data_IF_397640140559
#
_entry.id   IF_397640140559
#
_cell.length_a   1.000
_cell.length_b   1.000
_cell.length_c   1.000
_cell.angle_alpha   90.00
_cell.angle_beta   90.00
_cell.angle_gamma   90.00
#
_symmetry.space_group_name_H-M   'P 1'
#
loop_
_entity.id
_entity.type
_entity.pdbx_description
1 polymer ?
#
# COMPACT_ATOMS: atom_id res chain seq x y z
N UNK A 1 5.37 85.96 4.84
CA UNK A 1 3.95 84.82 4.38
C UNK A 1 4.49 83.60 4.59
N UNK A 2 3.65 83.19 5.89
CA UNK A 2 4.03 82.04 6.61
C UNK A 2 3.11 81.31 6.66
N UNK A 3 2.85 80.24 5.85
CA UNK A 3 1.75 79.41 5.41
C UNK A 3 2.33 77.54 6.91
N UNK A 4 1.39 77.76 7.64
CA UNK A 4 1.20 76.61 8.24
C UNK A 4 0.15 75.37 7.86
N UNK A 5 0.72 74.23 7.63
CA UNK A 5 0.22 73.01 6.84
C UNK A 5 -0.45 72.55 8.53
N UNK A 6 -2.03 72.19 7.67
CA UNK A 6 -2.96 72.03 8.84
C UNK A 6 -2.59 70.82 9.72
N UNK A 7 -3.42 70.23 11.01
CA UNK A 7 -2.36 68.50 11.60
C UNK A 7 -4.14 67.72 11.20
N UNK A 8 -4.04 66.69 11.07
CA UNK A 8 -5.02 66.09 10.50
C UNK A 8 -5.82 65.63 12.00
N UNK A 9 -7.19 66.07 12.11
CA UNK A 9 -7.75 65.33 13.36
C UNK A 9 -8.03 64.08 13.46
N UNK A 10 -7.84 63.76 14.52
CA UNK A 10 -7.68 62.15 14.98
C UNK A 10 -9.37 62.06 15.54
N UNK A 11 -10.00 60.83 14.71
CA UNK A 11 -11.47 60.60 15.00
C UNK A 11 -11.44 59.98 16.53
N UNK A 12 -12.38 60.91 17.10
CA UNK A 12 -13.04 60.46 18.54
C UNK A 12 -13.15 59.21 18.74
N UNK A 13 -12.36 58.33 19.71
CA UNK A 13 -12.66 57.10 20.10
C UNK A 13 -13.52 56.88 21.02
N UNK A 14 -14.68 57.62 21.28
CA UNK A 14 -15.68 57.58 22.11
C UNK A 14 -16.60 56.41 21.92
N UNK A 15 -16.00 55.53 23.08
CA UNK A 15 -16.95 54.54 23.97
C UNK A 15 -18.35 53.92 22.85
N UNK A 16 -17.93 52.73 22.64
CA UNK A 16 -18.84 52.01 21.04
C UNK A 16 -19.22 51.10 22.88
N UNK A 17 -20.81 51.42 23.32
CA UNK A 17 -20.82 50.40 24.27
C UNK A 17 -20.71 48.67 23.89
N UNK A 18 -20.51 47.92 24.99
CA UNK A 18 -20.19 46.67 24.49
C UNK A 18 -21.63 45.34 24.05
N UNK A 19 -21.54 45.61 23.01
CA UNK A 19 -22.61 45.30 21.77
C UNK A 19 -22.78 43.65 21.86
N UNK A 20 -23.63 43.20 23.06
CA UNK A 20 -24.15 42.61 23.26
C UNK A 20 -23.62 41.37 22.53
N UNK A 21 -23.08 40.31 22.29
CA UNK A 21 -23.00 39.20 21.59
C UNK A 21 -24.28 38.76 21.30
N UNK A 22 -24.79 38.54 19.73
CA UNK A 22 -25.41 38.15 18.94
C UNK A 22 -25.89 36.57 19.29
N UNK A 23 -26.70 36.45 19.99
CA UNK A 23 -27.53 35.28 20.08
C UNK A 23 -27.70 34.11 18.71
N UNK A 24 -26.56 33.39 17.81
CA UNK A 24 -26.57 33.26 16.36
C UNK A 24 -24.93 32.96 15.95
N UNK A 25 -24.23 33.57 16.27
CA UNK A 25 -22.89 33.49 15.68
C UNK A 25 -22.06 32.63 15.70
N UNK A 26 -22.49 31.61 17.46
CA UNK A 26 -21.82 30.79 17.51
C UNK A 26 -22.46 29.25 17.11
N UNK A 27 -23.14 28.93 16.19
CA UNK A 27 -23.55 28.17 15.39
C UNK A 27 -23.19 27.64 14.33
N UNK A 28 -22.44 29.06 13.73
CA UNK A 28 -21.35 28.65 12.08
C UNK A 28 -20.17 28.33 12.34
N UNK A 29 -19.76 28.51 13.47
CA UNK A 29 -18.37 28.03 14.37
C UNK A 29 -18.54 26.72 14.34
N UNK A 30 -19.54 26.22 14.67
CA UNK A 30 -19.63 24.75 15.70
C UNK A 30 -20.04 23.44 13.92
N UNK A 31 -20.63 24.40 13.23
CA UNK A 31 -20.74 23.64 11.73
C UNK A 31 -19.33 23.73 10.83
N UNK A 32 -18.48 24.63 10.93
CA UNK A 32 -17.85 24.89 10.29
C UNK A 32 -16.35 23.95 11.11
N UNK A 33 -16.53 24.05 12.14
CA UNK A 33 -15.34 22.79 13.07
C UNK A 33 -16.11 21.43 12.65
N UNK A 34 -17.40 21.33 12.65
CA UNK A 34 -17.39 19.76 12.51
C UNK A 34 -17.98 18.76 11.07
N UNK A 35 -17.98 20.19 9.54
CA UNK A 35 -17.73 19.78 8.73
C UNK A 35 -16.26 19.82 8.05
N UNK A 36 -14.96 20.56 8.99
CA UNK A 36 -13.90 20.23 9.24
C UNK A 36 -13.05 18.62 9.70
N UNK A 37 -13.76 18.46 10.93
CA UNK A 37 -13.61 17.33 11.53
C UNK A 37 -14.03 15.87 10.47
N UNK A 38 -15.17 16.36 9.61
CA UNK A 38 -15.63 14.97 8.63
C UNK A 38 -14.98 14.73 7.66
N UNK A 39 -14.26 16.31 7.22
CA UNK A 39 -13.03 15.68 6.13
C UNK A 39 -11.66 15.35 5.92
N UNK A 40 -11.63 15.70 7.51
CA UNK A 40 -10.32 14.90 7.73
C UNK A 40 -10.24 13.16 7.91
N UNK A 41 -11.48 12.83 8.60
CA UNK A 41 -11.86 11.19 8.71
C UNK A 41 -12.17 10.91 7.66
N UNK A 42 -13.01 11.58 6.33
CA UNK A 42 -12.52 10.77 5.08
C UNK A 42 -11.42 10.59 4.27
N UNK A 43 -10.65 11.32 4.56
CA UNK A 43 -9.29 11.15 3.65
C UNK A 43 -8.50 9.82 4.37
N UNK A 44 -8.67 9.38 5.34
CA UNK A 44 -7.90 8.20 6.01
C UNK A 44 -8.28 7.02 5.39
N UNK A 45 -9.00 6.60 4.39
CA UNK A 45 -10.02 5.42 3.70
C UNK A 45 -9.82 5.62 2.60
N UNK A 46 -8.87 6.86 1.71
CA UNK A 46 -8.71 6.10 0.15
C UNK A 46 -7.77 5.37 0.24
N UNK A 47 -7.91 4.10 -0.70
CA UNK A 47 -7.01 2.90 -0.77
C UNK A 47 -5.85 3.75 -1.35
N UNK A 48 -4.46 3.56 -0.70
CA UNK A 48 -3.15 4.45 -0.66
C UNK A 48 -3.07 3.29 -2.88
N UNK A 49 -2.19 4.25 -3.89
CA UNK A 49 -2.17 4.10 -4.71
C UNK A 49 -0.17 4.13 -4.89
N UNK A 50 0.20 2.96 -5.29
CA UNK A 50 1.77 2.46 -4.99
C UNK A 50 2.28 2.62 -6.65
N UNK A 51 3.09 3.37 -6.57
CA UNK A 51 4.02 3.35 -8.04
C UNK A 51 5.33 2.55 -8.25
N UNK A 52 5.15 2.07 -9.17
CA UNK A 52 6.19 0.57 -9.02
C UNK A 52 7.29 1.14 -10.21
N UNK A 53 8.69 0.86 -10.78
CA UNK A 53 9.21 1.66 -11.74
C UNK A 53 10.15 0.47 -12.17
N UNK A 54 10.08 0.45 -13.58
CA UNK A 54 11.03 -0.51 -14.11
C UNK A 54 12.62 0.25 -13.92
N UNK A 55 13.85 -1.03 -13.97
CA UNK A 55 14.93 -0.19 -13.99
C UNK A 55 16.07 -0.12 -15.89
N UNK A 56 16.58 0.08 -15.69
CA UNK A 56 16.97 0.40 -17.33
C UNK A 56 17.76 -0.73 -18.11
N UNK A 57 17.15 -1.13 -19.24
CA UNK A 57 17.30 -2.57 -19.97
C UNK A 57 16.38 -3.45 -19.35
N UNK A 58 15.60 -3.44 -18.80
CA UNK A 58 14.82 -4.48 -18.81
C UNK A 58 13.44 -4.65 -19.83
N UNK A 59 12.66 -5.28 -20.06
CA UNK A 59 11.41 -5.19 -20.99
C UNK A 59 10.50 -3.90 -20.43
N UNK A 60 10.21 -3.50 -19.54
CA UNK A 60 9.31 -2.87 -19.23
C UNK A 60 10.14 -0.98 -19.19
N UNK A 61 11.22 -0.97 -19.68
CA UNK A 61 12.01 -0.23 -19.30
C UNK A 61 11.74 1.62 -19.59
N UNK A 62 11.62 2.50 -19.09
CA UNK A 62 10.89 3.50 -18.95
C UNK A 62 9.19 3.78 -18.78
N UNK A 63 9.18 2.56 -17.93
CA UNK A 63 7.54 2.55 -17.64
C UNK A 63 7.52 2.25 -16.48
N UNK A 64 6.16 2.67 -15.67
CA UNK A 64 6.01 2.25 -14.21
C UNK A 64 4.27 1.56 -14.12
N UNK A 65 4.08 0.83 -13.07
CA UNK A 65 2.63 0.50 -12.92
C UNK A 65 2.29 0.57 -11.44
N UNK A 66 0.67 1.19 -11.36
CA UNK A 66 0.11 1.94 -10.38
C UNK A 66 -0.97 0.37 -9.46
N UNK A 67 -0.62 0.49 -8.34
CA UNK A 67 -1.54 -0.70 -7.99
C UNK A 67 -2.04 0.29 -6.50
N UNK A 68 -3.52 -0.33 -6.62
CA UNK A 68 -4.35 0.29 -5.25
C UNK A 68 -3.52 -1.01 -4.04
N UNK A 69 -4.08 -0.09 -2.82
CA UNK A 69 -4.04 -0.62 -1.45
C UNK A 69 -3.14 -0.59 -0.29
N UNK A 70 -2.98 -1.54 0.50
CA UNK A 70 -1.75 -1.08 1.48
C UNK A 70 -0.46 -1.56 0.63
N UNK A 71 0.62 -1.04 1.29
CA UNK A 71 1.90 -1.48 1.15
C UNK A 71 2.21 -2.63 0.72
N UNK A 72 1.76 -3.47 1.64
CA UNK A 72 2.14 -5.02 1.91
C UNK A 72 1.66 -5.40 0.52
N UNK A 73 -0.26 -5.09 0.22
CA UNK A 73 -0.87 -6.09 -0.87
C UNK A 73 0.01 -5.13 -2.40
N UNK A 74 0.31 -4.08 -2.57
CA UNK A 74 0.65 -3.45 -3.50
C UNK A 74 1.75 -4.31 -4.21
N UNK A 75 2.70 -4.50 -2.79
CA UNK A 75 3.93 -5.64 -3.45
C UNK A 75 3.70 -6.79 -3.45
N UNK A 76 3.01 -7.50 -2.64
CA UNK A 76 2.72 -8.63 -2.87
C UNK A 76 1.97 -8.99 -4.52
N UNK A 77 1.01 -8.11 -4.70
CA UNK A 77 0.49 -7.65 -6.65
C UNK A 77 1.49 -7.81 -7.36
N UNK A 78 2.67 -6.97 -6.98
CA UNK A 78 3.68 -6.36 -7.86
C UNK A 78 4.65 -7.54 -8.38
N UNK A 79 4.83 -8.39 -7.42
CA UNK A 79 5.68 -9.67 -7.00
C UNK A 79 4.70 -10.70 -7.42
N UNK A 80 3.62 -10.73 -7.62
CA UNK A 80 2.86 -11.81 -8.68
C UNK A 80 2.65 -11.74 -10.07
N UNK A 81 3.21 -10.17 -10.63
CA UNK A 81 2.97 -10.49 -11.82
C UNK A 81 4.20 -10.05 -12.94
N UNK A 82 5.18 -9.66 -12.21
CA UNK A 82 6.61 -8.93 -12.42
C UNK A 82 7.67 -9.81 -11.98
N UNK A 83 7.40 -10.14 -10.46
CA UNK A 83 9.07 -11.03 -9.90
C UNK A 83 9.26 -10.35 -9.13
N UNK A 84 10.61 -10.17 -9.32
CA UNK A 84 11.99 -8.93 -9.00
C UNK A 84 12.28 -7.97 -10.02
N UNK A 85 11.71 -8.28 -10.79
CA UNK A 85 12.11 -6.99 -11.57
C UNK A 85 11.69 -6.32 -11.69
N UNK A 86 11.74 -5.05 -10.52
CA UNK A 86 11.39 -3.67 -10.78
C UNK A 86 12.44 -3.44 -9.87
N UNK A 87 11.82 -1.64 -9.80
CA UNK A 87 13.12 -1.13 -9.18
C UNK A 87 13.46 -0.22 -8.11
N UNK A 88 12.05 0.89 -8.18
CA UNK A 88 11.88 1.38 -7.28
C UNK A 88 10.51 1.55 -6.89
N UNK A 89 9.78 1.83 -5.78
CA UNK A 89 8.98 2.03 -5.22
C UNK A 89 8.55 3.30 -4.46
N UNK A 90 7.12 3.82 -5.06
CA UNK A 90 6.74 5.39 -4.81
C UNK A 90 5.63 5.41 -4.36
N UNK A 91 5.03 6.35 -3.94
CA UNK A 91 3.66 6.83 -3.01
C UNK A 91 3.10 7.65 -4.98
N UNK A 92 1.96 7.47 -4.09
CA UNK A 92 1.31 7.88 -5.85
C UNK A 92 1.22 9.93 -6.03
N UNK A 93 1.77 10.69 -4.99
CA UNK A 93 1.62 12.28 -4.83
C UNK A 93 3.06 12.41 -5.54
N UNK A 94 3.94 10.83 -5.65
CA UNK A 94 5.11 11.17 -6.67
C UNK A 94 4.83 11.26 -7.93
N UNK A 95 3.58 10.78 -8.49
CA UNK A 95 3.50 10.37 -9.80
C UNK A 95 4.33 11.43 -10.97
N UNK A 96 3.48 12.85 -10.82
CA UNK A 96 4.30 13.85 -11.57
C UNK A 96 5.54 14.02 -11.53
N UNK A 97 6.26 13.81 -10.40
CA UNK A 97 7.92 13.74 -11.12
C UNK A 97 8.38 12.70 -11.25
N UNK A 98 7.78 11.66 -11.90
CA UNK A 98 8.08 10.14 -12.04
C UNK A 98 7.64 10.49 -13.59
N UNK A 99 6.59 10.72 -14.31
CA UNK A 99 6.39 11.76 -15.83
C UNK A 99 6.79 12.39 -15.83
N UNK A 100 7.32 13.23 -15.34
CA UNK A 100 8.70 14.20 -15.60
C UNK A 100 10.04 14.09 -15.97
N UNK A 101 10.12 12.76 -15.97
CA UNK A 101 11.24 11.97 -15.99
C UNK A 101 10.75 11.27 -17.36
N UNK A 102 9.75 11.54 -18.20
CA UNK A 102 9.24 10.58 -18.97
C UNK A 102 8.81 9.10 -19.09
N UNK A 103 8.81 8.79 -17.32
CA UNK A 103 7.95 7.42 -17.57
C UNK A 103 6.63 7.36 -18.28
N UNK A 104 6.10 6.13 -18.48
CA UNK A 104 4.65 6.33 -19.06
C UNK A 104 4.21 4.93 -18.26
N UNK A 105 2.95 5.16 -17.73
CA UNK A 105 2.23 4.14 -17.23
C UNK A 105 1.55 2.96 -18.11
N UNK A 106 2.07 1.71 -17.69
CA UNK A 106 1.79 0.55 -18.11
C UNK A 106 0.32 0.20 -18.03
N UNK A 107 -0.17 0.06 -18.96
CA UNK A 107 -1.68 0.02 -18.58
C UNK A 107 -1.89 -1.68 -17.83
N UNK A 108 -2.79 -1.41 -17.23
CA UNK A 108 -3.08 -3.10 -16.55
C UNK A 108 -3.56 -4.37 -17.61
N UNK A 109 -4.09 -4.06 -18.80
CA UNK A 109 -4.50 -4.59 -19.77
C UNK A 109 -3.16 -5.04 -20.40
N UNK A 110 -1.98 -4.48 -20.08
CA UNK A 110 -0.82 -5.27 -21.15
C UNK A 110 0.17 -5.78 -19.88
N UNK A 111 -0.28 -5.78 -18.97
CA UNK A 111 0.96 -6.92 -17.81
C UNK A 111 0.88 -8.34 -18.21
N UNK A 112 2.03 -9.39 -18.19
CA UNK A 112 1.70 -10.68 -18.31
C UNK A 112 1.15 -11.29 -17.34
N UNK A 113 0.18 -12.47 -17.83
CA UNK A 113 -0.55 -13.34 -16.87
C UNK A 113 0.30 -13.78 -15.31
N UNK A 114 -0.62 -13.57 -14.77
CA UNK A 114 0.04 -13.58 -13.50
C UNK A 114 0.81 -15.04 -12.71
N UNK A 115 2.04 -15.53 -11.90
CA UNK A 115 2.67 -16.18 -12.09
C UNK A 115 1.84 -16.77 -10.96
N UNK A 116 1.05 -16.30 -10.02
CA UNK A 116 -0.21 -16.95 -9.08
C UNK A 116 -0.68 -17.62 -9.83
N UNK A 117 -1.64 -16.73 -10.84
CA UNK A 117 -2.72 -17.86 -11.98
C UNK A 117 -1.83 -18.96 -12.37
N UNK A 118 -0.74 -19.13 -12.99
CA UNK A 118 -0.28 -20.32 -13.45
C UNK A 118 -0.12 -21.26 -12.43
N UNK A 119 0.52 -21.26 -11.23
CA UNK A 119 0.69 -21.41 -9.57
C UNK A 119 -0.75 -22.80 -9.47
N UNK A 120 -1.85 -21.45 -8.97
CA UNK A 120 -2.61 -22.11 -8.83
C UNK A 120 -3.65 -22.88 -9.82
N UNK A 121 -2.92 -23.09 -11.46
CA UNK A 121 -3.45 -24.12 -12.43
C UNK A 121 -2.78 -25.19 -12.11
N UNK A 122 -1.46 -25.23 -11.52
CA UNK A 122 -1.10 -27.01 -10.62
C UNK A 122 -2.38 -27.51 -10.07
N UNK A 123 -2.85 -28.71 -10.56
CA UNK A 123 -3.86 -29.26 -9.58
C UNK A 123 -3.41 -30.07 -8.40
N UNK A 124 -3.94 -30.07 -7.37
CA UNK A 124 -3.93 -30.48 -5.80
C UNK A 124 -3.10 -32.07 -5.99
N UNK A 125 -2.45 -32.57 -7.53
CA UNK A 125 -1.85 -33.62 -7.12
C UNK A 125 -0.39 -33.13 -7.71
N UNK A 126 -0.13 -31.99 -8.59
CA UNK A 126 0.99 -31.84 -8.81
C UNK A 126 1.61 -30.89 -8.03
N UNK A 127 0.49 -30.13 -6.67
CA UNK A 127 1.08 -29.59 -5.70
C UNK A 127 1.30 -30.68 -4.58
N UNK A 128 1.11 -31.75 -4.97
CA UNK A 128 1.69 -33.09 -3.71
C UNK A 128 2.57 -33.64 -4.14
N UNK A 129 2.45 -33.98 -5.46
CA UNK A 129 3.93 -34.74 -5.98
C UNK A 129 5.47 -33.40 -5.39
N UNK A 130 5.56 -32.06 -6.04
CA UNK A 130 6.28 -31.67 -5.78
C UNK A 130 6.74 -31.15 -4.45
N UNK A 131 5.91 -31.25 -3.37
CA UNK A 131 6.11 -31.20 -2.18
C UNK A 131 6.41 -32.73 -1.31
N UNK A 132 5.78 -33.84 -1.41
CA UNK A 132 6.79 -34.86 -1.43
C UNK A 132 7.96 -34.59 -1.67
N UNK A 133 8.65 -34.23 -3.20
CA UNK A 133 9.60 -33.93 -3.60
C UNK A 133 10.31 -33.17 -3.03
N UNK A 134 10.19 -32.28 -2.33
CA UNK A 134 10.67 -31.04 -1.48
C UNK A 134 11.35 -31.77 0.03
N UNK A 135 10.05 -33.36 0.09
CA UNK A 135 10.35 -33.37 1.82
C UNK A 135 11.53 -34.56 1.57
N UNK A 136 11.33 -35.38 0.46
CA UNK A 136 12.50 -35.88 0.15
C UNK A 136 13.70 -35.37 0.16
N UNK A 137 14.08 -34.38 -0.50
CA UNK A 137 14.95 -34.02 -0.49
C UNK A 137 15.85 -32.93 0.59
N UNK A 138 14.61 -32.87 1.52
CA UNK A 138 14.82 -32.26 3.01
C UNK A 138 15.95 -33.44 3.40
N UNK A 139 14.98 -34.46 3.99
CA UNK A 139 15.86 -36.09 4.27
C UNK A 139 16.98 -36.30 3.93
N UNK A 140 16.91 -36.25 2.51
CA UNK A 140 18.43 -37.20 1.74
C UNK A 140 19.78 -35.43 1.89
N UNK A 141 19.26 -34.46 2.26
CA UNK A 141 20.21 -33.16 2.47
C UNK A 141 20.86 -33.49 3.93
N UNK A 142 20.52 -34.41 4.66
CA UNK A 142 20.71 -35.12 6.21
C UNK A 142 20.44 -34.12 7.31
N UNK A 143 19.66 -32.99 7.01
CA UNK A 143 18.82 -31.92 8.31
C UNK A 143 17.94 -32.81 9.03
N UNK A 144 18.07 -33.96 8.86
CA UNK A 144 17.54 -34.50 9.96
C UNK A 144 18.32 -35.68 10.86
N UNK A 145 18.61 -35.06 12.03
CA UNK A 145 19.65 -35.92 12.86
C UNK A 145 19.01 -37.31 13.10
N UNK A 146 19.79 -38.50 12.89
CA UNK A 146 18.69 -39.55 12.81
C UNK A 146 18.91 -40.09 14.31
N UNK A 147 19.52 -39.03 15.21
CA UNK A 147 19.78 -39.98 16.43
C UNK A 147 18.31 -39.33 17.30
N UNK A 148 17.52 -38.71 17.11
CA UNK A 148 16.24 -37.73 17.73
C UNK A 148 15.33 -38.82 17.59
N UNK A 149 15.40 -40.20 17.27
CA UNK A 149 14.98 -41.02 17.97
C UNK A 149 13.27 -41.47 17.61
N UNK A 150 13.11 -40.09 16.40
CA UNK A 150 11.36 -40.45 15.39
C UNK A 150 11.86 -41.18 14.25
N UNK A 151 11.01 -42.12 14.82
CA UNK A 151 10.63 -43.16 13.40
C UNK A 151 10.37 -42.56 12.20
N UNK A 152 10.26 -42.94 10.93
CA UNK A 152 10.03 -42.09 10.14
C UNK A 152 9.47 -41.94 9.75
N UNK A 153 7.83 -42.84 9.70
CA UNK A 153 6.41 -42.67 9.81
C UNK A 153 6.02 -41.51 10.96
N UNK A 154 6.39 -40.96 12.07
CA UNK A 154 6.15 -40.22 12.85
C UNK A 154 6.41 -38.68 12.11
N UNK A 155 7.86 -38.86 11.28
CA UNK A 155 8.04 -37.90 10.86
C UNK A 155 7.26 -37.31 9.68
N UNK A 156 6.68 -38.43 8.73
CA UNK A 156 6.17 -38.12 7.89
C UNK A 156 4.32 -37.83 8.46
N UNK A 157 4.03 -38.16 8.84
CA UNK A 157 2.43 -38.19 10.10
C UNK A 157 2.48 -36.21 10.10
N UNK A 158 3.73 -36.15 10.91
CA UNK A 158 3.62 -34.68 11.06
C UNK A 158 3.56 -33.61 10.74
N UNK A 159 4.69 -34.06 9.27
CA UNK A 159 4.70 -33.27 7.91
C UNK A 159 3.66 -32.91 7.34
N UNK A 160 2.45 -34.49 7.15
CA UNK A 160 1.67 -34.20 6.33
C UNK A 160 0.26 -33.23 7.23
N UNK A 161 0.11 -33.58 8.86
CA UNK A 161 -0.49 -32.95 9.37
C UNK A 161 -0.44 -31.52 9.20
N UNK A 162 1.30 -30.90 9.52
CA UNK A 162 1.23 -29.42 9.01
C UNK A 162 0.72 -28.58 7.42
N UNK A 163 0.66 -29.68 6.59
CA UNK A 163 0.52 -29.65 5.50
C UNK A 163 -0.90 -29.58 5.22
N UNK A 164 -1.78 -30.37 6.01
CA UNK A 164 -3.01 -30.21 5.99
C UNK A 164 -3.65 -28.57 6.61
N UNK A 165 -3.32 -28.41 7.47
CA UNK A 165 -3.20 -27.30 8.28
C UNK A 165 -2.88 -25.74 8.00
N UNK A 166 -1.83 -26.43 6.55
CA UNK A 166 -0.83 -24.87 6.19
C UNK A 166 -2.49 -24.34 4.85
N UNK A 167 -2.61 -26.19 3.96
CA UNK A 167 -3.34 -25.86 3.18
C UNK A 167 -5.48 -25.78 3.58
N UNK A 168 -5.45 -25.87 4.72
CA UNK A 168 -7.18 -24.99 4.88
C UNK A 168 -6.97 -23.94 5.86
N UNK A 169 -5.41 -23.25 5.64
CA UNK A 169 -5.19 -21.78 5.85
C UNK A 169 -5.48 -20.61 5.00
N UNK A 170 -4.71 -21.60 3.53
CA UNK A 170 -4.63 -20.79 2.82
C UNK A 170 -6.01 -20.91 1.97
N UNK A 171 -6.97 -21.74 2.10
CA UNK A 171 -8.23 -22.12 1.11
C UNK A 171 -9.28 -21.42 1.52
N UNK A 172 -9.37 -20.64 2.69
CA UNK A 172 -10.40 -20.07 3.74
C UNK A 172 -10.39 -18.55 3.23
#
# INVERSE_FOLDING_TARGET
>A
MTNEPNAPTQPDTRAMPNGTERPGEHWNARLIREKAERQVADTENQPEAWIFTFGSGQEHDGKYVVIAGSYDEARAEMLAYFGNRWSFQYRADERTEIESHGAVELPRAEWPASETDTAVALNPEQLQANLLLAVENVIAAGCLDWDSGLDVEGIQSRAHDALIVAYKAVTR
#
